data_IF_634864661410
#
_entry.id   IF_634864661410
#
_cell.length_a   1.000
_cell.length_b   1.000
_cell.length_c   1.000
_cell.angle_alpha   90.00
_cell.angle_beta   90.00
_cell.angle_gamma   90.00
#
_symmetry.space_group_name_H-M   'P 1'
#
loop_
_entity.id
_entity.type
_entity.pdbx_description
1 polymer ?
#
# COMPACT_ATOMS: atom_id res chain seq x y z
N UNK A 1 -0.08 24.52 16.62
CA UNK A 1 0.13 26.20 15.95
C UNK A 1 -1.00 26.43 14.60
N UNK A 2 -1.30 27.52 14.29
CA UNK A 2 -2.29 27.54 12.89
C UNK A 2 -1.53 27.08 11.71
N UNK A 3 -2.16 26.21 11.30
CA UNK A 3 -2.11 25.50 10.01
C UNK A 3 -1.77 26.20 8.28
N UNK A 4 -2.35 27.46 8.82
CA UNK A 4 -2.13 28.59 7.92
C UNK A 4 -2.14 29.81 8.67
N UNK A 5 -1.89 30.97 8.13
CA UNK A 5 -2.06 32.46 8.60
C UNK A 5 -2.05 33.33 7.40
N UNK A 6 -3.32 33.72 7.39
CA UNK A 6 -3.89 34.91 6.35
C UNK A 6 -4.38 36.42 6.62
N UNK A 7 -3.43 36.85 6.02
CA UNK A 7 -4.03 38.25 6.63
C UNK A 7 -4.56 38.61 6.14
N UNK A 8 -5.39 40.03 7.38
CA UNK A 8 -6.52 40.15 6.84
C UNK A 8 -6.87 41.19 5.82
N UNK A 9 -5.91 41.86 5.34
CA UNK A 9 -5.64 42.58 4.44
C UNK A 9 -5.94 42.04 2.83
N UNK A 10 -5.64 40.90 2.39
CA UNK A 10 -5.66 39.56 1.72
C UNK A 10 -6.77 39.04 1.72
N UNK A 11 -7.93 39.06 2.40
CA UNK A 11 -8.92 38.49 2.48
C UNK A 11 -10.09 38.75 0.68
N UNK A 12 -9.25 40.08 0.76
CA UNK A 12 -10.63 40.58 -0.59
C UNK A 12 -10.11 40.15 -2.02
N UNK A 13 -8.66 40.10 -2.06
CA UNK A 13 -8.09 39.49 -3.24
C UNK A 13 -8.15 37.80 -3.38
N UNK A 14 -7.84 37.02 -2.19
CA UNK A 14 -7.99 35.59 -2.24
C UNK A 14 -9.73 35.39 -2.77
N UNK A 15 -10.45 35.99 -1.82
CA UNK A 15 -11.97 35.87 -2.31
C UNK A 15 -12.24 36.16 -4.20
N UNK A 16 -12.10 37.22 -4.51
CA UNK A 16 -12.17 37.26 -5.86
C UNK A 16 -11.14 36.08 -6.67
N UNK A 17 -9.93 35.73 -6.46
CA UNK A 17 -9.16 35.06 -7.12
C UNK A 17 -9.55 33.44 -7.14
N UNK A 18 -10.46 33.14 -6.18
CA UNK A 18 -10.52 31.46 -5.57
C UNK A 18 -12.65 31.55 -5.96
N UNK A 19 -12.93 30.72 -7.19
CA UNK A 19 -14.16 30.47 -8.04
C UNK A 19 -14.72 29.60 -6.84
N UNK A 20 -14.04 29.28 -5.96
CA UNK A 20 -14.76 28.01 -4.88
C UNK A 20 -15.02 28.78 -3.56
N UNK A 21 -14.72 29.83 -3.44
CA UNK A 21 -14.82 30.84 -2.32
C UNK A 21 -15.68 30.68 -1.16
N UNK A 22 -17.22 30.27 -2.36
CA UNK A 22 -18.49 30.27 -1.68
C UNK A 22 -18.81 28.91 -1.46
N UNK A 23 -19.88 28.27 -0.80
CA UNK A 23 -19.76 26.97 -0.74
C UNK A 23 -20.93 26.92 -1.70
N UNK A 24 -20.92 25.75 -2.70
CA UNK A 24 -21.84 25.46 -3.78
C UNK A 24 -23.32 25.40 -3.11
N UNK A 25 -24.22 25.50 -3.55
CA UNK A 25 -25.49 25.96 -3.43
C UNK A 25 -26.51 24.58 -4.38
N UNK A 26 -27.24 24.24 -3.28
CA UNK A 26 -27.67 22.75 -3.68
C UNK A 26 -28.97 23.08 -4.64
N UNK A 27 -29.78 24.44 -5.08
CA UNK A 27 -30.08 24.69 -5.46
C UNK A 27 -30.46 24.32 -7.40
N UNK A 28 -29.17 24.27 -7.60
CA UNK A 28 -28.19 23.96 -9.15
C UNK A 28 -27.42 22.79 -9.17
N UNK A 29 -27.30 22.44 -10.42
CA UNK A 29 -26.15 21.46 -10.49
C UNK A 29 -24.62 22.14 -10.11
N UNK A 30 -23.81 21.38 -8.94
CA UNK A 30 -22.80 21.84 -8.40
C UNK A 30 -21.86 20.86 -8.17
N UNK A 31 -20.78 20.98 -7.49
CA UNK A 31 -19.42 19.79 -7.29
C UNK A 31 -19.63 18.92 -5.94
N UNK A 32 -21.25 18.92 -5.25
CA UNK A 32 -21.89 18.48 -3.97
C UNK A 32 -22.26 17.04 -4.46
N UNK A 33 -23.00 17.06 -5.83
CA UNK A 33 -23.74 16.12 -6.07
C UNK A 33 -23.34 15.55 -7.54
N UNK A 34 -24.05 14.33 -7.91
CA UNK A 34 -24.16 13.13 -6.71
C UNK A 34 -22.97 12.75 -6.24
N UNK A 35 -21.79 13.55 -6.39
CA UNK A 35 -20.75 12.97 -5.74
C UNK A 35 -19.74 14.62 -5.38
N UNK A 36 -19.41 14.18 -4.12
CA UNK A 36 -18.55 15.41 -3.66
C UNK A 36 -17.29 15.43 -4.21
N UNK A 37 -16.76 16.44 -5.36
CA UNK A 37 -15.83 16.57 -6.03
C UNK A 37 -15.00 17.74 -5.12
N UNK A 38 -13.54 18.15 -4.88
CA UNK A 38 -13.21 19.19 -4.48
C UNK A 38 -12.16 19.59 -5.39
N UNK A 39 -12.01 20.89 -5.72
CA UNK A 39 -11.00 21.14 -6.35
C UNK A 39 -9.81 20.65 -6.40
N UNK A 40 -9.08 20.26 -7.13
CA UNK A 40 -7.52 20.23 -7.03
C UNK A 40 -6.84 20.83 -7.73
N UNK A 41 -5.65 21.26 -7.24
CA UNK A 41 -4.40 21.67 -7.52
C UNK A 41 -3.32 21.11 -7.06
N UNK A 42 -2.69 20.20 -8.15
CA UNK A 42 -1.80 19.47 -8.56
C UNK A 42 -0.45 19.91 -8.11
N UNK A 43 0.37 19.66 -7.10
CA UNK A 43 1.91 20.54 -7.00
C UNK A 43 2.42 20.04 -7.96
N UNK A 44 2.34 19.51 -9.08
CA UNK A 44 3.57 18.80 -9.76
C UNK A 44 2.16 17.81 -11.14
N UNK A 45 2.84 18.02 -12.17
CA UNK A 45 2.22 17.40 -13.55
C UNK A 45 2.78 15.93 -13.58
N UNK A 46 2.07 15.20 -14.48
CA UNK A 46 2.45 13.96 -15.13
C UNK A 46 2.67 13.80 -16.45
N UNK A 47 3.58 13.80 -17.31
CA UNK A 47 3.74 13.49 -18.71
C UNK A 47 4.23 12.40 -19.09
N UNK A 48 3.63 11.93 -20.62
CA UNK A 48 3.67 10.54 -21.12
C UNK A 48 4.86 9.98 -20.80
N UNK A 49 6.03 10.36 -20.69
CA UNK A 49 7.31 9.65 -20.69
C UNK A 49 7.80 9.42 -19.55
N UNK A 50 6.84 9.86 -18.30
CA UNK A 50 6.78 9.51 -16.84
C UNK A 50 6.68 7.92 -16.52
N UNK A 51 7.46 7.16 -16.06
CA UNK A 51 7.32 6.12 -15.49
C UNK A 51 6.99 6.17 -14.02
N UNK A 52 5.49 5.48 -13.77
CA UNK A 52 4.73 5.38 -12.41
C UNK A 52 4.85 4.01 -12.26
N UNK A 53 5.16 4.01 -10.87
CA UNK A 53 5.15 2.78 -9.63
C UNK A 53 4.01 2.84 -8.96
N UNK A 54 3.52 1.75 -9.21
CA UNK A 54 2.16 1.32 -8.39
C UNK A 54 2.16 0.30 -7.04
N UNK A 55 1.65 0.45 -5.98
CA UNK A 55 2.19 -0.15 -5.24
C UNK A 55 0.67 -0.16 -3.70
N UNK A 56 0.36 -1.11 -3.24
CA UNK A 56 -0.40 -1.36 -2.08
C UNK A 56 -1.66 -2.32 -2.35
N UNK A 57 -2.88 -1.88 -1.71
CA UNK A 57 -4.22 -2.39 -1.76
C UNK A 57 -4.65 -2.91 -3.24
N UNK A 58 -5.56 -3.66 -3.40
CA UNK A 58 -6.00 -3.89 -4.99
C UNK A 58 -6.57 -2.79 -5.64
N UNK A 59 -6.36 -1.61 -4.96
CA UNK A 59 -7.19 -0.72 -5.60
C UNK A 59 -6.28 0.08 -6.32
N UNK A 60 -4.71 -0.15 -6.11
CA UNK A 60 -3.84 0.53 -6.53
C UNK A 60 -3.49 -0.11 -8.30
N UNK A 61 -4.03 -1.66 -7.97
CA UNK A 61 -3.66 -2.30 -9.46
C UNK A 61 -5.12 -1.55 -10.15
N UNK A 62 -6.06 -1.19 -10.01
CA UNK A 62 -7.40 -0.53 -10.97
C UNK A 62 -6.10 0.68 -11.05
N UNK A 63 -5.83 1.60 -10.15
CA UNK A 63 -5.01 2.87 -10.50
C UNK A 63 -4.16 2.76 -11.56
N UNK A 64 -3.38 1.52 -11.58
CA UNK A 64 -2.30 0.96 -12.43
C UNK A 64 -3.45 0.83 -13.82
N UNK A 65 -4.24 0.05 -13.94
CA UNK A 65 -4.97 -0.25 -15.01
C UNK A 65 -5.40 0.91 -15.78
N UNK A 66 -6.06 1.96 -14.86
CA UNK A 66 -6.40 3.30 -15.74
C UNK A 66 -5.37 4.27 -16.32
N UNK A 67 -4.10 4.26 -15.42
CA UNK A 67 -3.16 5.19 -15.84
C UNK A 67 -2.31 4.26 -17.01
N UNK A 68 -2.20 2.91 -17.26
CA UNK A 68 -2.04 2.04 -18.75
C UNK A 68 -3.59 2.53 -19.63
N UNK A 69 -4.65 2.65 -19.61
CA UNK A 69 -5.26 3.16 -20.86
C UNK A 69 -4.93 4.55 -21.23
N UNK A 70 -4.52 5.41 -20.32
CA UNK A 70 -3.87 6.76 -20.77
C UNK A 70 -2.56 7.09 -21.33
N UNK A 71 -1.62 5.92 -21.48
CA UNK A 71 -0.54 5.40 -22.08
C UNK A 71 0.95 5.52 -21.55
N UNK A 72 0.68 5.68 -20.22
CA UNK A 72 1.45 6.35 -19.31
C UNK A 72 2.47 4.83 -18.97
N UNK A 73 3.74 4.38 -18.61
CA UNK A 73 4.50 3.55 -18.22
C UNK A 73 4.12 3.25 -16.73
N UNK A 74 4.12 2.34 -16.75
CA UNK A 74 3.31 1.69 -15.12
C UNK A 74 4.63 0.60 -15.09
N UNK A 75 4.68 0.35 -13.67
CA UNK A 75 5.43 0.03 -12.93
C UNK A 75 4.79 -1.14 -11.54
N UNK A 76 5.14 -1.91 -11.13
CA UNK A 76 6.25 -3.02 -11.61
C UNK A 76 5.41 -3.61 -12.84
N UNK A 77 5.80 -4.57 -13.37
CA UNK A 77 5.22 -5.33 -15.22
C UNK A 77 4.92 -6.61 -14.11
N UNK A 78 3.48 -6.65 -15.14
CA UNK A 78 3.03 -7.97 -14.22
C UNK A 78 3.61 -9.25 -14.53
N UNK A 79 4.13 -9.84 -13.31
CA UNK A 79 4.56 -11.16 -13.14
C UNK A 79 3.95 -11.84 -13.14
N UNK A 80 3.15 -12.43 -13.08
CA UNK A 80 1.36 -13.54 -13.01
C UNK A 80 2.14 -14.73 -13.66
N UNK A 81 2.00 -14.88 -15.21
CA UNK A 81 2.80 -15.71 -16.21
C UNK A 81 3.65 -16.40 -15.66
N UNK A 82 4.75 -15.65 -14.99
CA UNK A 82 5.76 -16.12 -14.10
C UNK A 82 6.04 -16.81 -13.31
N UNK A 83 4.88 -16.89 -12.42
CA UNK A 83 4.83 -17.55 -11.37
C UNK A 83 3.66 -18.77 -11.07
N UNK A 84 4.47 -19.96 -10.72
CA UNK A 84 3.69 -21.14 -11.31
C UNK A 84 2.31 -21.06 -10.96
N UNK A 85 1.31 -21.91 -11.58
CA UNK A 85 -0.10 -21.64 -11.27
C UNK A 85 -0.93 -21.73 -10.33
N UNK A 86 -0.31 -22.57 -9.42
CA UNK A 86 -0.63 -23.14 -7.91
C UNK A 86 -0.22 -22.00 -7.38
N UNK A 87 -0.10 -21.19 -6.96
CA UNK A 87 0.59 -20.08 -6.53
C UNK A 87 -0.04 -18.61 -7.05
N UNK A 88 -0.30 -18.41 -8.32
CA UNK A 88 -1.42 -17.53 -8.94
C UNK A 88 -2.55 -17.14 -8.26
N UNK A 89 -2.92 -15.96 -7.76
CA UNK A 89 -3.76 -15.54 -7.37
C UNK A 89 -4.21 -13.99 -7.71
N UNK A 90 -4.97 -13.19 -7.68
CA UNK A 90 -5.39 -11.62 -8.08
C UNK A 90 -4.22 -10.71 -7.29
N UNK A 91 -4.38 -11.13 -5.86
CA UNK A 91 -4.11 -10.47 -4.42
C UNK A 91 -2.28 -10.99 -4.17
N UNK A 92 -1.55 -11.45 -4.91
CA UNK A 92 -0.18 -12.55 -4.87
C UNK A 92 0.73 -10.87 -4.39
N UNK A 93 0.36 -10.21 -5.28
CA UNK A 93 1.74 -8.77 -4.86
C UNK A 93 0.83 -7.39 -4.00
N UNK A 94 -0.17 -8.25 -3.82
CA UNK A 94 -1.56 -6.07 -3.08
C UNK A 94 -0.65 -6.15 -1.66
N UNK A 95 -0.25 -5.15 -1.33
CA UNK A 95 0.39 -4.51 -0.04
C UNK A 95 -1.01 -3.93 0.61
N UNK A 96 -1.58 -4.08 2.05
CA UNK A 96 -2.66 -3.82 2.32
C UNK A 96 -2.25 -2.79 3.67
N UNK A 97 -0.97 -3.08 4.58
CA UNK A 97 -0.87 -1.61 5.36
C UNK A 97 0.79 -1.49 5.28
N UNK A 98 1.01 -0.04 6.03
CA UNK A 98 1.97 0.97 5.58
C UNK A 98 3.69 -0.13 5.87
N UNK A 99 3.02 -1.11 6.67
CA UNK A 99 4.43 -1.57 7.33
C UNK A 99 4.80 -2.65 6.24
N UNK A 100 4.07 -3.70 5.85
CA UNK A 100 4.25 -4.27 4.60
C UNK A 100 5.05 -3.76 3.39
N UNK A 101 4.12 -2.73 2.94
CA UNK A 101 5.25 -2.11 1.73
C UNK A 101 6.51 -1.29 1.97
N UNK A 102 6.64 -0.96 2.99
CA UNK A 102 7.87 -0.70 3.92
C UNK A 102 8.98 -1.74 3.74
N UNK A 103 8.46 -3.13 4.10
CA UNK A 103 9.27 -4.37 4.36
C UNK A 103 9.56 -4.47 2.79
N UNK A 104 8.84 -4.26 2.28
CA UNK A 104 8.90 -4.34 0.41
C UNK A 104 10.05 -4.05 -0.35
N UNK A 105 10.04 -2.62 0.58
CA UNK A 105 10.77 -1.57 -0.69
C UNK A 105 12.12 -1.77 0.42
N UNK A 106 12.00 -2.14 1.53
CA UNK A 106 13.40 -2.60 2.61
C UNK A 106 13.86 -4.38 2.02
N UNK A 107 13.15 -4.96 1.70
CA UNK A 107 13.45 -6.13 0.51
C UNK A 107 14.27 -5.95 -0.23
N UNK A 108 13.53 -5.36 -1.83
CA UNK A 108 14.30 -4.70 -2.25
C UNK A 108 15.54 -3.85 -2.68
N UNK A 109 15.52 -3.11 -1.70
CA UNK A 109 16.65 -1.88 -2.10
C UNK A 109 17.40 -1.77 -0.47
N UNK A 110 17.29 -2.25 0.47
CA UNK A 110 17.56 -2.37 1.36
C UNK A 110 18.08 -3.51 2.58
N UNK A 111 17.87 -4.66 2.02
CA UNK A 111 18.19 -6.24 2.37
C UNK A 111 18.80 -6.21 3.44
N UNK A 112 19.61 -5.73 4.02
CA UNK A 112 20.47 -6.09 4.85
C UNK A 112 20.23 -4.96 6.41
N UNK A 113 19.00 -4.14 5.82
CA UNK A 113 17.43 -3.18 7.19
C UNK A 113 16.91 -4.12 7.90
N UNK A 114 16.47 -5.39 6.82
CA UNK A 114 15.33 -6.07 7.43
C UNK A 114 15.62 -7.41 7.64
N UNK A 115 14.55 -8.59 8.11
CA UNK A 115 15.00 -9.76 8.13
C UNK A 115 14.63 -10.14 7.00
N UNK A 116 15.22 -11.92 6.48
CA UNK A 116 14.67 -12.27 5.12
C UNK A 116 13.48 -12.72 5.32
N UNK A 117 12.98 -12.76 4.66
CA UNK A 117 11.53 -13.72 4.25
C UNK A 117 11.20 -14.83 4.92
N UNK A 118 11.94 -15.39 4.31
CA UNK A 118 12.28 -17.26 5.31
C UNK A 118 12.11 -17.07 6.53
N UNK A 119 12.64 -15.88 7.52
CA UNK A 119 12.57 -16.17 8.60
C UNK A 119 11.33 -15.77 9.08
N UNK A 120 10.14 -16.04 8.54
CA UNK A 120 8.73 -15.55 8.92
C UNK A 120 7.60 -17.03 8.25
N UNK A 121 8.55 -17.68 7.51
CA UNK A 121 7.82 -19.16 6.99
C UNK A 121 7.42 -19.98 7.48
N UNK A 122 6.61 -20.41 7.36
CA UNK A 122 5.55 -21.75 7.98
C UNK A 122 6.23 -23.25 7.22
N UNK A 123 6.43 -24.03 8.41
CA UNK A 123 6.69 -25.52 7.43
C UNK A 123 5.52 -26.00 7.46
N UNK A 124 4.96 -26.83 7.10
CA UNK A 124 4.07 -27.96 6.98
C UNK A 124 4.46 -29.29 7.21
N UNK A 125 3.77 -30.06 8.13
CA UNK A 125 3.61 -31.44 7.93
C UNK A 125 4.56 -32.32 6.60
N UNK A 126 4.16 -32.37 5.55
CA UNK A 126 4.52 -32.59 4.67
C UNK A 126 5.82 -32.02 4.41
N UNK A 127 6.41 -31.55 4.83
CA UNK A 127 8.09 -30.51 4.85
C UNK A 127 7.25 -29.87 3.65
N UNK A 128 6.63 -29.04 3.04
CA UNK A 128 6.51 -27.60 1.96
C UNK A 128 6.11 -26.65 3.31
N UNK A 129 6.29 -25.74 2.42
CA UNK A 129 6.46 -24.15 2.88
C UNK A 129 5.36 -23.11 2.64
N UNK A 130 4.57 -22.55 3.42
CA UNK A 130 3.61 -21.30 3.51
C UNK A 130 4.47 -20.12 3.46
N UNK A 131 4.66 -18.93 2.69
CA UNK A 131 5.29 -17.46 2.66
C UNK A 131 4.21 -16.48 2.87
N UNK A 132 3.90 -16.31 4.25
CA UNK A 132 3.17 -15.29 4.90
C UNK A 132 3.22 -13.86 4.15
N UNK A 133 4.47 -13.77 3.59
CA UNK A 133 4.75 -12.16 3.26
C UNK A 133 4.06 -11.98 1.87
N UNK A 134 3.31 -13.07 1.21
CA UNK A 134 2.86 -12.70 -0.45
C UNK A 134 1.57 -12.93 0.08
N UNK A 135 0.34 -12.81 -1.31
CA UNK A 135 -1.33 -13.38 -0.90
C UNK A 135 -1.36 -14.50 -1.41
N UNK A 136 -1.31 -15.59 -1.84
CA UNK A 136 -1.39 -16.90 -2.09
C UNK A 136 -1.66 -17.79 -1.01
N UNK A 137 -2.25 -18.43 -1.30
CA UNK A 137 -2.88 -19.62 -0.31
C UNK A 137 -2.25 -21.17 -0.20
N UNK A 138 -0.73 -21.55 -1.26
CA UNK A 138 -0.63 -22.42 -1.56
C UNK A 138 0.24 -22.49 -0.62
N UNK A 139 0.85 -24.07 -0.92
CA UNK A 139 2.33 -24.30 0.14
C UNK A 139 3.51 -24.83 -1.24
N UNK A 140 4.68 -24.39 -1.24
CA UNK A 140 5.79 -25.42 -2.26
C UNK A 140 6.96 -25.89 -1.45
N UNK A 141 7.55 -26.21 -2.44
CA UNK A 141 9.39 -26.54 -1.80
C UNK A 141 9.76 -25.11 -1.51
N UNK A 142 10.89 -25.68 -0.78
CA UNK A 142 11.86 -23.80 -0.32
C UNK A 142 12.15 -23.09 -1.98
N UNK A 143 12.92 -24.25 -3.17
CA UNK A 143 13.23 -23.71 -4.12
C UNK A 143 12.01 -23.10 -4.69
N UNK A 144 10.17 -23.51 -4.78
CA UNK A 144 9.12 -22.59 -5.46
C UNK A 144 9.29 -21.75 -4.74
N UNK A 145 9.31 -21.28 -3.25
CA UNK A 145 8.87 -20.34 -2.57
C UNK A 145 9.88 -19.18 -2.59
N UNK A 146 11.28 -19.93 -2.90
CA UNK A 146 12.47 -19.12 -2.70
C UNK A 146 12.45 -18.26 -4.30
N UNK A 147 12.26 -18.89 -5.29
CA UNK A 147 12.02 -18.14 -6.63
C UNK A 147 10.71 -17.48 -6.78
N UNK A 148 9.97 -17.56 -6.16
CA UNK A 148 8.53 -16.86 -6.33
C UNK A 148 8.93 -15.67 -5.64
N UNK A 149 9.78 -15.54 -4.23
CA UNK A 149 10.31 -14.21 -3.47
C UNK A 149 11.10 -13.61 -4.56
N UNK A 150 12.34 -14.39 -5.39
CA UNK A 150 13.37 -13.22 -5.73
C UNK A 150 12.52 -12.54 -6.84
N UNK A 151 11.61 -12.94 -7.42
CA UNK A 151 10.68 -12.56 -8.77
C UNK A 151 9.96 -11.31 -8.27
N UNK A 152 9.57 -11.74 -7.45
CA UNK A 152 8.71 -10.10 -6.24
C UNK A 152 9.70 -9.31 -6.14
N UNK A 153 10.45 -9.73 -5.08
CA UNK A 153 11.76 -8.73 -4.83
C UNK A 153 12.15 -7.95 -5.71
N UNK A 154 12.65 -8.42 -7.81
CA UNK A 154 13.08 -8.50 -8.69
C UNK A 154 12.50 -6.77 -8.80
N UNK A 155 10.69 -7.47 -8.84
CA UNK A 155 9.67 -6.58 -9.42
C UNK A 155 9.37 -5.39 -8.66
N UNK A 156 9.66 -5.21 -7.67
CA UNK A 156 9.37 -4.45 -6.32
C UNK A 156 10.83 -3.17 -7.00
N UNK A 157 11.71 -4.13 -6.74
CA UNK A 157 13.02 -3.07 -7.18
C UNK A 157 12.65 -2.22 -8.57
N UNK A 158 12.21 -2.43 -9.30
CA UNK A 158 11.43 -1.39 -10.59
C UNK A 158 11.12 -0.10 -10.11
N UNK A 159 10.85 -0.04 -8.83
CA UNK A 159 10.47 1.25 -8.28
C UNK A 159 11.66 2.72 -8.63
N UNK A 160 12.95 1.58 -8.28
CA UNK A 160 14.35 2.80 -9.19
C UNK A 160 14.69 3.11 -10.80
N UNK A 161 13.49 2.63 -11.66
CA UNK A 161 13.25 3.28 -12.49
C UNK A 161 12.31 4.57 -13.12
N UNK A 162 11.68 4.53 -11.60
CA UNK A 162 10.19 5.46 -11.81
C UNK A 162 10.70 6.84 -11.03
N UNK A 163 10.03 8.08 -11.42
CA UNK A 163 9.91 9.05 -11.14
C UNK A 163 8.54 9.48 -9.91
N UNK A 164 7.50 8.94 -10.28
CA UNK A 164 6.45 8.57 -9.88
C UNK A 164 6.14 7.70 -8.99
N UNK A 165 5.77 7.64 -7.60
CA UNK A 165 5.33 6.46 -6.88
C UNK A 165 3.87 6.54 -6.39
N UNK A 166 3.20 5.81 -6.72
CA UNK A 166 1.82 5.81 -5.99
C UNK A 166 1.75 4.76 -5.24
N UNK A 167 1.45 5.12 -3.57
CA UNK A 167 1.23 4.28 -2.92
C UNK A 167 -0.12 4.41 -2.21
N UNK A 168 -1.24 3.19 -2.30
CA UNK A 168 -2.25 3.09 -1.79
C UNK A 168 -2.31 2.01 -0.60
N UNK A 169 -2.37 2.79 0.41
CA UNK A 169 -2.86 1.91 1.75
C UNK A 169 -4.43 1.54 1.81
N UNK A 170 -4.37 0.61 2.34
CA UNK A 170 -6.02 -0.26 2.27
C UNK A 170 -6.34 -0.49 3.54
N UNK A 171 -5.41 -1.20 5.02
CA UNK A 171 -5.72 -1.68 5.87
C UNK A 171 -5.12 -1.15 6.94
N UNK A 172 -5.72 -1.17 8.64
CA UNK A 172 -4.88 -0.72 9.45
C UNK A 172 -4.96 -1.89 10.51
N UNK A 173 -5.46 -3.09 10.25
CA UNK A 173 -5.50 -4.70 11.45
C UNK A 173 -4.54 -4.85 10.35
N UNK A 174 -3.52 -5.23 10.75
CA UNK A 174 -2.16 -6.25 10.63
C UNK A 174 -1.92 -7.51 11.15
N UNK A 175 -1.51 -8.34 10.30
CA UNK A 175 -1.01 -9.48 11.06
C UNK A 175 0.36 -9.35 11.62
N UNK A 176 0.88 -9.55 12.58
CA UNK A 176 2.31 -9.20 13.17
C UNK A 176 3.05 -10.83 13.66
N UNK A 177 4.14 -11.38 13.35
CA UNK A 177 5.13 -12.53 13.49
C UNK A 177 6.00 -11.73 14.36
N UNK A 178 5.94 -12.29 15.86
CA UNK A 178 6.34 -11.71 16.86
C UNK A 178 7.73 -12.17 16.97
N UNK A 179 7.99 -13.79 16.20
CA UNK A 179 9.63 -14.42 16.23
C UNK A 179 10.44 -13.71 15.76
N UNK A 180 9.85 -13.11 14.03
CA UNK A 180 10.45 -12.49 13.04
C UNK A 180 10.43 -11.34 12.81
N UNK A 181 9.59 -10.29 13.33
CA UNK A 181 9.66 -9.12 13.57
C UNK A 181 8.76 -8.37 12.77
N UNK A 182 7.77 -9.40 11.36
CA UNK A 182 7.34 -9.00 10.66
C UNK A 182 6.27 -9.00 10.13
N UNK A 183 5.67 -7.90 9.43
CA UNK A 183 4.38 -8.11 9.39
C UNK A 183 3.89 -9.05 7.85
N UNK A 184 2.44 -9.49 8.15
CA UNK A 184 2.43 -10.32 7.20
C UNK A 184 1.00 -9.90 6.05
N UNK A 185 0.92 -10.65 5.04
CA UNK A 185 0.41 -10.35 4.19
C UNK A 185 -1.07 -10.95 3.95
N UNK A 186 -0.78 -12.31 4.78
CA UNK A 186 -1.57 -13.68 4.55
C UNK A 186 -1.74 -14.26 5.84
N UNK A 187 -2.88 -13.75 6.37
CA UNK A 187 -3.87 -14.46 7.59
C UNK A 187 -3.08 -15.95 7.79
N UNK A 188 -1.88 -16.64 8.42
CA UNK A 188 -1.88 -18.22 8.60
C UNK A 188 -2.55 -19.08 8.72
N UNK A 189 -4.16 -18.72 9.81
CA UNK A 189 -5.46 -19.14 9.36
C UNK A 189 -4.78 -21.21 10.23
N UNK A 190 -5.52 -21.95 8.87
CA UNK A 190 -5.14 -23.08 9.20
C UNK A 190 -4.20 -23.55 9.81
N UNK A 191 -2.80 -22.53 9.46
CA UNK A 191 -1.48 -23.15 9.90
C UNK A 191 -1.22 -23.09 11.12
N UNK A 192 -2.30 -22.25 11.78
CA UNK A 192 -1.83 -22.39 13.36
C UNK A 192 -2.50 -23.69 13.97
N UNK A 193 -1.13 -24.34 14.96
CA UNK A 193 -1.43 -24.89 15.88
C UNK A 193 -1.59 -24.73 17.06
N UNK A 194 -2.71 -24.55 17.97
CA UNK A 194 -2.29 -24.57 19.73
C UNK A 194 -1.29 -23.76 20.36
N UNK A 195 0.26 -24.37 19.51
CA UNK A 195 1.31 -24.43 19.83
C UNK A 195 1.94 -23.42 19.62
N UNK A 196 1.49 -23.03 18.33
CA UNK A 196 2.15 -21.76 17.44
C UNK A 196 1.10 -20.45 17.78
N UNK A 197 0.10 -20.00 18.05
CA UNK A 197 -0.81 -19.77 18.19
C UNK A 197 -0.01 -18.01 18.50
N UNK A 198 0.22 -17.84 19.63
CA UNK A 198 0.69 -16.99 20.61
C UNK A 198 2.35 -16.45 19.80
N UNK A 199 2.77 -17.06 18.73
CA UNK A 199 3.56 -16.29 18.03
C UNK A 199 3.30 -15.17 17.37
N UNK A 200 1.88 -15.21 16.92
CA UNK A 200 1.15 -14.04 16.00
C UNK A 200 0.44 -12.87 16.84
N UNK A 201 0.42 -11.73 16.71
CA UNK A 201 -0.35 -10.47 17.26
C UNK A 201 -1.48 -10.35 16.25
N UNK A 202 -2.41 -9.49 16.76
CA UNK A 202 -3.24 -8.47 15.67
C UNK A 202 -2.59 -6.86 15.84
N UNK A 203 -2.08 -6.14 14.97
CA UNK A 203 -1.75 -5.12 15.57
C UNK A 203 -2.94 -3.87 14.91
N UNK A 204 -3.44 -3.15 15.55
CA UNK A 204 -4.39 -2.34 14.94
C UNK A 204 -3.91 -0.84 15.45
N UNK A 205 -3.05 -0.64 13.95
CA UNK A 205 -2.29 0.84 14.06
C UNK A 205 -2.80 2.02 14.77
N UNK A 206 -2.46 2.86 15.06
CA UNK A 206 -2.27 4.54 15.58
C UNK A 206 -2.29 5.43 14.57
N UNK A 207 -2.80 6.45 13.94
CA UNK A 207 -2.16 7.47 13.14
C UNK A 207 -0.61 7.45 13.22
N UNK A 208 -0.29 7.68 14.29
CA UNK A 208 1.55 8.12 14.51
C UNK A 208 2.18 7.15 13.83
N UNK A 209 1.78 5.54 14.14
CA UNK A 209 2.99 4.54 13.76
C UNK A 209 2.21 4.19 11.96
N UNK A 210 1.50 5.09 11.31
CA UNK A 210 0.96 4.76 9.74
C UNK A 210 2.09 6.18 9.80
N UNK A 211 2.22 7.24 9.88
CA UNK A 211 2.77 8.12 9.66
C UNK A 211 4.29 8.14 9.52
N UNK A 212 4.73 7.21 11.03
CA UNK A 212 6.48 6.84 11.39
C UNK A 212 6.80 5.67 10.28
N UNK A 213 5.90 4.83 9.57
CA UNK A 213 6.21 4.11 8.18
C UNK A 213 6.01 4.92 7.10
N UNK A 214 5.17 5.94 6.61
CA UNK A 214 5.11 6.35 5.68
C UNK A 214 6.62 7.11 5.38
N UNK A 215 6.98 7.77 6.88
CA UNK A 215 8.27 8.47 6.63
C UNK A 215 9.53 7.81 6.56
N UNK A 216 9.56 6.61 6.81
CA UNK A 216 10.65 5.37 6.38
C UNK A 216 10.38 5.15 5.36
N UNK A 217 9.04 4.83 4.63
CA UNK A 217 9.37 4.37 3.38
C UNK A 217 9.55 5.40 2.65
N UNK A 218 9.44 6.95 2.92
CA UNK A 218 10.09 8.32 1.86
C UNK A 218 11.38 7.93 1.78
N UNK A 219 11.72 8.15 3.43
CA UNK A 219 13.77 7.64 3.86
C UNK A 219 14.40 6.66 2.60
N UNK A 220 13.83 5.57 2.54
CA UNK A 220 14.21 4.43 1.73
C UNK A 220 14.26 4.90 0.73
N UNK A 221 13.22 5.49 0.09
CA UNK A 221 12.94 6.03 -1.65
C UNK A 221 13.57 7.15 -2.22
N UNK A 222 13.91 8.19 -0.58
CA UNK A 222 14.51 9.19 -1.16
C UNK A 222 16.17 8.56 -1.34
N UNK A 223 16.50 7.92 -0.58
CA UNK A 223 18.25 6.93 -0.67
C UNK A 223 18.67 6.45 -1.82
N UNK A 224 17.34 5.79 -2.61
CA UNK A 224 17.45 4.96 -3.99
C UNK A 224 17.00 5.42 -5.18
N UNK A 225 16.10 6.32 -4.93
CA UNK A 225 15.09 7.35 -5.97
C UNK A 225 16.09 8.64 -6.32
N UNK A 226 15.75 9.04 -7.90
CA UNK A 226 16.42 10.33 -8.10
C UNK A 226 15.77 11.29 -7.13
N UNK A 227 16.27 12.37 -7.17
CA UNK A 227 15.96 13.70 -6.08
C UNK A 227 14.95 14.28 -6.30
N UNK A 228 14.14 14.52 -7.63
CA UNK A 228 12.82 15.00 -8.08
C UNK A 228 11.94 13.85 -8.30
N UNK A 229 11.70 12.72 -7.27
CA UNK A 229 10.60 12.21 -7.21
C UNK A 229 9.59 12.55 -6.59
N UNK A 230 8.32 11.99 -6.85
CA UNK A 230 7.24 12.61 -6.39
C UNK A 230 6.21 11.10 -5.86
N UNK A 231 5.57 11.54 -4.82
CA UNK A 231 4.70 10.07 -4.11
C UNK A 231 3.35 11.16 -4.12
N UNK A 232 2.46 10.19 -4.35
CA UNK A 232 1.10 9.96 -4.22
C UNK A 232 0.28 9.18 -3.51
N UNK A 233 0.08 9.96 -2.18
CA UNK A 233 -0.68 9.01 -1.31
C UNK A 233 -2.05 8.64 -1.36
N UNK A 234 -2.93 7.17 -1.40
CA UNK A 234 -3.79 7.54 -1.41
C UNK A 234 -4.36 6.47 -0.90
N UNK A 235 -5.75 6.41 -0.38
CA UNK A 235 -6.17 5.26 0.70
C UNK A 235 -7.54 4.69 -0.10
N UNK A 236 -7.48 3.55 0.33
CA UNK A 236 -8.68 2.74 -0.85
C UNK A 236 -10.14 2.77 0.02
N UNK A 237 -10.83 2.64 -1.41
CA UNK A 237 -12.44 3.21 -0.69
C UNK A 237 -13.08 1.90 -0.72
N UNK A 238 -12.34 0.65 -0.77
CA UNK A 238 -12.75 -0.74 -0.50
C UNK A 238 -12.85 -1.13 0.78
N UNK A 239 -14.25 -1.26 1.25
CA UNK A 239 -14.63 -1.18 3.11
C UNK A 239 -13.90 -2.32 3.18
N UNK A 240 -13.64 -2.57 4.28
CA UNK A 240 -13.31 -3.88 5.52
C UNK A 240 -14.61 -4.65 4.98
N UNK A 241 -13.95 -6.14 4.84
CA UNK A 241 -15.01 -7.11 4.06
C UNK A 241 -15.16 -8.02 5.85
N UNK A 242 -14.35 -7.92 6.58
CA UNK A 242 -13.94 -8.42 8.03
C UNK A 242 -13.20 -7.58 8.77
N UNK A 243 -13.31 -7.35 10.39
CA UNK A 243 -12.02 -7.22 11.35
C UNK A 243 -12.05 -8.13 12.58
N UNK A 244 -10.90 -7.98 13.18
CA UNK A 244 -10.60 -8.80 14.15
C UNK A 244 -10.68 -8.07 15.65
N UNK A 245 -11.62 -6.95 15.83
CA UNK A 245 -11.77 -6.17 16.41
C UNK A 245 -12.94 -6.84 16.95
N UNK A 246 -13.10 -6.92 18.59
CA UNK A 246 -14.74 -7.01 19.30
C UNK A 246 -15.17 -5.86 19.12
N UNK A 247 -15.59 -5.62 17.76
CA UNK A 247 -17.05 -4.42 17.50
C UNK A 247 -17.35 -4.65 16.11
N UNK A 248 -17.98 -3.86 15.53
CA UNK A 248 -19.09 -3.84 14.45
C UNK A 248 -17.97 -3.34 13.01
N UNK A 249 -18.14 -4.37 11.59
CA UNK A 249 -16.93 -3.65 10.86
C UNK A 249 -17.09 -2.55 10.34
N UNK A 250 -18.44 -1.93 10.30
CA UNK A 250 -18.71 -0.72 9.78
C UNK A 250 -17.71 0.24 10.19
N UNK A 251 -17.74 0.14 11.82
CA UNK A 251 -17.07 0.69 13.09
C UNK A 251 -15.66 0.62 13.17
N UNK A 252 -14.90 -0.32 12.58
CA UNK A 252 -13.39 -0.93 12.23
C UNK A 252 -13.29 0.08 11.35
N UNK A 253 -14.05 -0.18 10.10
CA UNK A 253 -14.24 0.75 8.52
C UNK A 253 -13.57 1.72 9.22
N UNK A 254 -14.28 2.82 9.81
CA UNK A 254 -14.44 3.94 9.79
C UNK A 254 -13.56 4.62 10.46
N UNK A 255 -12.79 3.77 11.87
CA UNK A 255 -11.35 3.74 11.78
C UNK A 255 -10.57 3.60 10.88
N UNK A 256 -10.44 2.71 10.42
CA UNK A 256 -9.13 2.33 8.94
C UNK A 256 -9.32 3.02 8.01
N UNK A 257 -10.47 4.26 7.44
CA UNK A 257 -10.76 5.15 6.96
C UNK A 257 -11.59 5.96 7.01
#
# INVERSE_FOLDING_TARGET
MPIEILPICSLGSLAKGNPEFVWPHRASINRLEPVCQPRFDPSFSINKEDKVFTIGSCFASNIAGHIKKNDLKIYPLRVQDSVPEKFRVTNLDFHYNPFTILQTFQWALEPASIKPRHTCYIKTEDSLIFDPTLGHKATGTREEIGAINKLMTDKDSEVTKCRIVIITLGLVECVFDCESGLYLEAWPGKLLSDTNRDRYEIHVLEPSEILDALEQIHAVLTRHLPAEFKVILTVSPVPLSNTFRKCDVISANTYSK
#
